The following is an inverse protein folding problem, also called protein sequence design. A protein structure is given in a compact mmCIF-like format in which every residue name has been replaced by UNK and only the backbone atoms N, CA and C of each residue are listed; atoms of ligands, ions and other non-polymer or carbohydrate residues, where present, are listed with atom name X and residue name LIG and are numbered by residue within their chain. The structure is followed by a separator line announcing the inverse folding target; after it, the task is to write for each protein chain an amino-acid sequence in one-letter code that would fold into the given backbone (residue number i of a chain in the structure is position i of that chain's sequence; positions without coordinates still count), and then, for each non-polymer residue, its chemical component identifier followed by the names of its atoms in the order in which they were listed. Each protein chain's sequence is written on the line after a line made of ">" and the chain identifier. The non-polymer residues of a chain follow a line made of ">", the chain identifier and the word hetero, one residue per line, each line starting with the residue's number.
data_IF_197292952602
#
_entry.id   IF_197292952602
#
_cell.length_a   1.000
_cell.length_b   1.000
_cell.length_c   1.000
_cell.angle_alpha   90.00
_cell.angle_beta   90.00
_cell.angle_gamma   90.00
#
_symmetry.space_group_name_H-M   'P 1'
#
loop_
_entity.id
_entity.type
_entity.pdbx_description
1 polymer ?
#
# COMPACT_ATOMS: atom_id res chain seq x y z
N UNK A 1 49.44 3.58 4.38
CA UNK A 1 48.57 4.56 4.20
C UNK A 1 48.65 5.75 4.62
N UNK A 2 48.59 6.70 3.94
CA UNK A 2 48.59 7.99 4.85
C UNK A 2 47.01 8.37 5.26
N UNK A 3 46.66 8.99 6.36
CA UNK A 3 45.46 9.26 7.18
C UNK A 3 44.76 10.65 6.95
N UNK A 4 44.12 10.97 5.59
CA UNK A 4 43.83 12.36 4.81
C UNK A 4 42.98 12.49 5.23
N UNK A 5 41.91 11.47 5.96
CA UNK A 5 40.76 12.24 6.50
C UNK A 5 39.77 11.38 7.66
N UNK A 6 39.06 11.64 8.55
CA UNK A 6 38.73 11.23 9.69
C UNK A 6 38.83 9.59 9.44
N UNK A 7 37.85 9.24 8.25
CA UNK A 7 37.58 7.85 8.03
C UNK A 7 38.79 7.12 8.36
N UNK A 8 40.15 7.54 7.69
CA UNK A 8 41.16 6.93 7.80
C UNK A 8 41.61 6.66 8.98
N UNK A 9 41.36 7.49 10.57
CA UNK A 9 42.08 7.06 11.43
C UNK A 9 41.76 5.55 12.11
N UNK A 10 42.84 5.15 12.47
CA UNK A 10 42.83 3.39 13.14
C UNK A 10 42.05 3.71 14.48
N UNK A 11 41.22 2.57 15.28
CA UNK A 11 40.49 2.74 16.21
C UNK A 11 41.86 2.26 17.35
N UNK A 12 42.88 1.44 17.00
CA UNK A 12 43.97 0.89 17.34
C UNK A 12 44.67 2.41 17.56
N UNK A 13 45.29 3.13 18.66
CA UNK A 13 46.12 4.63 18.28
C UNK A 13 47.66 4.16 17.81
N UNK A 14 48.04 3.40 18.19
CA UNK A 14 49.81 3.11 17.56
C UNK A 14 49.67 2.62 16.16
N UNK A 15 48.69 2.22 15.42
CA UNK A 15 48.60 2.58 14.02
C UNK A 15 48.20 3.94 13.48
N UNK A 16 48.26 4.81 14.08
CA UNK A 16 47.89 6.28 13.46
C UNK A 16 49.21 6.94 13.81
N UNK A 17 49.98 6.42 12.47
CA UNK A 17 51.51 7.07 12.56
C UNK A 17 51.86 8.25 11.80
N UNK A 18 50.61 8.72 11.06
CA UNK A 18 50.78 9.89 10.22
C UNK A 18 49.13 10.46 10.53
N UNK A 19 49.32 11.94 9.92
CA UNK A 19 48.14 12.71 9.80
C UNK A 19 48.01 13.71 8.26
N UNK A 20 47.58 13.47 7.53
CA UNK A 20 48.00 14.30 6.05
C UNK A 20 49.32 14.31 5.74
N UNK A 21 50.14 12.98 6.12
CA UNK A 21 51.52 12.51 5.91
C UNK A 21 52.40 12.84 6.74
N UNK A 22 51.75 13.70 7.46
CA UNK A 22 52.81 14.42 8.48
C UNK A 22 53.02 13.35 9.92
N UNK A 23 54.46 12.91 9.37
CA UNK A 23 54.63 12.22 10.71
C UNK A 23 54.57 12.16 12.18
N UNK A 24 54.05 11.46 12.83
CA UNK A 24 53.89 11.76 14.30
C UNK A 24 53.85 10.35 14.79
N UNK A 25 54.62 9.61 14.51
CA UNK A 25 55.26 8.44 15.40
C UNK A 25 56.22 8.95 16.58
N UNK A 26 56.78 8.15 17.24
CA UNK A 26 57.97 8.13 17.84
C UNK A 26 59.20 8.99 17.60
N UNK A 27 59.79 10.31 17.79
CA UNK A 27 61.43 10.47 17.54
C UNK A 27 60.69 10.87 16.54
N UNK A 28 59.28 11.98 15.91
CA UNK A 28 59.28 12.73 15.15
C UNK A 28 59.70 13.92 15.31
N UNK A 29 59.56 15.04 14.12
CA UNK A 29 60.14 16.14 14.36
C UNK A 29 59.25 17.28 15.17
N UNK A 30 59.87 18.42 16.28
CA UNK A 30 59.15 18.86 17.20
C UNK A 30 58.15 19.75 16.56
N UNK A 31 58.46 20.14 15.13
CA UNK A 31 57.29 20.98 13.91
C UNK A 31 56.53 20.22 13.71
N UNK A 32 56.31 19.17 13.35
CA UNK A 32 55.50 18.07 12.96
C UNK A 32 53.75 17.79 14.40
N UNK A 33 54.28 18.47 15.43
CA UNK A 33 53.40 18.50 16.70
C UNK A 33 52.69 19.62 16.40
N UNK A 34 52.97 20.66 16.02
CA UNK A 34 51.73 21.41 15.60
C UNK A 34 51.41 21.48 14.39
N UNK A 35 52.36 21.07 13.55
CA UNK A 35 51.65 20.45 11.59
C UNK A 35 50.28 19.73 12.15
N UNK A 36 50.86 18.49 12.41
CA UNK A 36 49.70 17.37 12.74
C UNK A 36 48.55 18.15 13.49
N UNK A 37 48.51 18.57 14.42
CA UNK A 37 47.33 19.48 15.57
C UNK A 37 46.62 19.99 13.64
N UNK A 38 46.94 21.22 13.40
CA UNK A 38 46.55 21.91 12.24
C UNK A 38 45.79 20.93 11.49
N UNK A 39 46.17 19.78 10.77
CA UNK A 39 46.01 18.67 9.99
C UNK A 39 44.39 17.66 10.40
N UNK A 40 44.71 17.73 11.56
CA UNK A 40 43.48 17.37 12.69
C UNK A 40 42.30 18.06 12.93
N UNK A 41 42.41 19.68 13.24
CA UNK A 41 41.48 20.65 12.91
C UNK A 41 41.16 20.42 11.52
N UNK A 42 41.85 20.58 9.95
CA UNK A 42 41.50 20.83 9.07
C UNK A 42 40.29 19.58 8.91
N UNK A 43 41.06 18.22 8.98
CA UNK A 43 39.97 16.83 8.95
C UNK A 43 38.73 17.24 9.58
N UNK A 44 39.01 17.49 10.71
CA UNK A 44 37.54 18.10 11.96
C UNK A 44 36.79 19.14 11.07
N UNK A 45 37.21 20.07 10.52
CA UNK A 45 35.90 21.11 9.58
C UNK A 45 35.99 20.62 8.78
N UNK A 46 36.65 19.64 7.50
CA UNK A 46 36.06 18.72 6.59
C UNK A 46 34.99 17.99 6.82
N UNK A 47 35.35 17.69 7.85
CA UNK A 47 33.59 16.67 8.46
C UNK A 47 32.76 17.21 8.73
N UNK A 48 32.94 18.26 9.59
CA UNK A 48 31.97 19.38 9.84
C UNK A 48 31.15 20.28 8.95
N UNK A 49 31.85 20.65 8.06
CA UNK A 49 31.69 21.21 6.81
C UNK A 49 30.71 20.07 5.69
N UNK A 50 31.07 18.58 5.83
CA UNK A 50 30.25 17.67 5.22
C UNK A 50 30.89 17.78 3.96
N UNK A 51 32.22 17.94 3.77
CA UNK A 51 33.04 18.09 2.52
C UNK A 51 33.61 16.87 2.81
N UNK A 52 33.66 15.69 4.12
CA UNK A 52 34.19 14.40 3.96
C UNK A 52 33.08 13.62 4.32
N UNK A 53 32.54 12.71 3.31
CA UNK A 53 31.50 11.63 3.65
C UNK A 53 31.75 10.38 4.73
N UNK A 54 30.71 10.49 5.42
CA UNK A 54 30.98 8.93 6.49
C UNK A 54 30.60 7.76 5.85
N UNK A 55 31.08 6.91 5.30
CA UNK A 55 30.67 5.93 4.65
C UNK A 55 29.47 4.86 5.74
N UNK A 56 29.91 5.23 7.35
CA UNK A 56 28.72 4.81 8.46
C UNK A 56 28.98 5.01 9.49
N UNK A 57 27.69 5.58 10.17
CA UNK A 57 27.79 6.05 10.93
C UNK A 57 26.98 5.35 12.22
N UNK A 58 27.03 5.22 13.17
CA UNK A 58 26.72 4.08 14.25
C UNK A 58 26.19 5.18 15.26
N UNK A 59 25.12 5.67 15.62
CA UNK A 59 24.67 6.36 16.64
C UNK A 59 23.21 5.84 17.65
N UNK A 60 24.34 4.84 19.06
CA UNK A 60 24.07 4.20 19.64
C UNK A 60 23.04 5.24 20.76
N UNK A 61 21.94 5.51 20.64
CA UNK A 61 21.45 6.92 21.29
C UNK A 61 21.61 8.30 21.21
N UNK A 62 20.62 8.78 21.35
CA UNK A 62 20.51 10.57 21.02
C UNK A 62 19.00 10.43 20.60
N UNK A 63 19.46 11.96 19.82
CA UNK A 63 18.26 12.73 19.12
C UNK A 63 19.00 13.09 17.46
N UNK A 64 18.37 13.00 16.25
CA UNK A 64 19.16 13.52 15.50
C UNK A 64 17.88 14.74 14.72
N UNK A 65 18.27 15.71 15.38
CA UNK A 65 17.18 17.05 15.43
C UNK A 65 17.58 18.22 13.70
N UNK A 66 16.31 18.00 13.59
CA UNK A 66 16.63 19.38 12.32
C UNK A 66 17.25 18.55 11.02
N UNK A 67 17.35 17.21 9.99
CA UNK A 67 18.16 16.82 9.22
C UNK A 67 17.04 15.90 8.50
N UNK A 68 17.80 16.34 7.19
CA UNK A 68 16.92 15.86 6.37
C UNK A 68 17.41 14.40 5.99
N UNK A 69 17.16 13.65 6.11
CA UNK A 69 17.94 11.78 5.70
C UNK A 69 17.42 11.75 4.21
N UNK A 70 18.11 11.55 3.66
CA UNK A 70 18.64 11.25 2.38
C UNK A 70 17.84 12.73 1.34
N UNK A 71 18.44 13.32 1.87
CA UNK A 71 18.18 14.72 0.96
C UNK A 71 18.82 14.82 -0.51
N UNK A 72 20.16 14.12 -0.99
CA UNK A 72 20.65 14.03 -1.98
C UNK A 72 20.70 12.83 -2.27
N UNK A 73 20.08 11.76 -1.80
CA UNK A 73 20.12 10.46 -2.32
C UNK A 73 18.73 9.33 -1.79
N UNK A 74 18.08 9.28 -2.04
CA UNK A 74 16.67 8.43 -1.14
C UNK A 74 17.61 7.03 -1.13
N UNK A 75 17.42 6.09 0.35
CA UNK A 75 17.95 5.09 0.31
C UNK A 75 16.20 4.77 1.35
N UNK A 76 16.64 3.22 1.74
CA UNK A 76 15.69 2.59 2.37
C UNK A 76 15.69 3.08 4.02
N UNK A 77 14.56 3.54 4.72
CA UNK A 77 14.36 3.57 5.80
C UNK A 77 13.78 2.45 6.86
N UNK A 78 14.71 1.69 7.90
CA UNK A 78 13.93 0.60 8.79
C UNK A 78 13.47 1.28 10.10
N UNK A 79 12.43 1.09 10.15
CA UNK A 79 11.90 1.61 11.63
C UNK A 79 11.32 0.68 12.28
N UNK A 80 11.70 0.43 13.55
CA UNK A 80 10.76 -0.37 14.72
C UNK A 80 9.15 0.26 14.53
N UNK A 81 9.40 1.71 14.96
CA UNK A 81 8.00 3.15 15.05
C UNK A 81 8.78 3.99 14.82
N UNK A 82 8.12 4.36 13.91
CA UNK A 82 7.36 6.03 13.49
C UNK A 82 6.61 6.88 13.76
N UNK A 83 6.81 8.22 14.20
CA UNK A 83 5.72 9.13 14.79
C UNK A 83 5.47 10.28 13.44
N UNK A 84 4.76 9.96 13.28
CA UNK A 84 4.26 11.76 12.55
C UNK A 84 3.29 12.24 13.09
N UNK A 85 3.49 13.79 13.09
CA UNK A 85 2.52 14.54 13.08
C UNK A 85 1.20 14.34 12.62
N UNK A 86 -0.25 15.23 13.02
CA UNK A 86 -0.87 15.30 12.55
C UNK A 86 -1.17 15.54 10.98
N UNK A 87 -0.67 16.68 10.50
CA UNK A 87 -0.53 17.02 9.13
C UNK A 87 -2.34 17.50 8.65
N UNK A 88 -2.67 17.61 7.83
CA UNK A 88 -4.07 18.25 7.66
C UNK A 88 -4.04 17.89 6.01
N UNK A 89 -5.48 18.11 5.29
CA UNK A 89 -6.23 17.64 4.28
C UNK A 89 -5.35 18.02 2.94
N UNK A 90 -4.84 19.62 3.23
CA UNK A 90 -3.89 20.20 2.13
C UNK A 90 -2.39 20.06 2.16
N UNK A 91 -1.93 19.74 3.40
CA UNK A 91 -0.90 19.11 3.77
C UNK A 91 -0.73 17.69 4.85
N UNK A 92 -0.73 16.59 4.09
CA UNK A 92 -0.83 15.69 4.64
C UNK A 92 1.10 14.84 5.05
N UNK A 93 0.53 14.62 6.62
CA UNK A 93 1.74 13.97 7.10
C UNK A 93 2.82 12.90 6.43
N UNK A 94 2.45 12.33 5.62
CA UNK A 94 2.66 11.28 4.86
C UNK A 94 2.22 11.72 3.50
N UNK A 95 3.34 11.91 2.66
CA UNK A 95 2.78 12.50 0.99
C UNK A 95 4.15 12.18 0.16
N UNK A 96 3.58 12.63 -1.20
CA UNK A 96 4.61 12.52 -2.34
C UNK A 96 5.69 13.46 -2.43
N UNK A 97 6.91 13.81 -2.55
CA UNK A 97 7.72 14.49 -2.67
C UNK A 97 7.55 15.82 -4.18
N UNK A 98 6.65 15.25 -5.13
CA UNK A 98 6.29 16.21 -6.49
C UNK A 98 4.55 16.30 -6.03
N UNK A 99 4.19 16.22 -4.78
CA UNK A 99 2.47 15.97 -4.55
C UNK A 99 1.99 16.06 -3.24
N UNK A 100 2.07 17.43 -3.04
CA UNK A 100 2.08 17.70 -1.41
C UNK A 100 1.06 17.62 -0.56
N UNK A 101 0.06 17.69 -1.78
CA UNK A 101 -1.21 17.57 -0.95
C UNK A 101 -2.66 16.06 -1.25
N UNK A 102 -1.07 15.09 -1.61
CA UNK A 102 -1.79 13.87 -1.63
C UNK A 102 -1.07 13.00 -0.69
N UNK A 103 -1.76 12.09 0.12
CA UNK A 103 -1.37 11.37 1.18
C UNK A 103 -2.07 10.88 2.44
N UNK A 104 -1.69 10.52 3.16
CA UNK A 104 -2.11 10.21 4.80
C UNK A 104 -2.16 11.16 5.76
N UNK A 105 -3.17 11.66 6.37
CA UNK A 105 -2.73 12.40 7.55
C UNK A 105 -3.88 12.07 8.86
N UNK A 106 -3.58 12.46 10.15
CA UNK A 106 -4.56 12.07 11.35
C UNK A 106 -5.45 13.19 11.24
N UNK A 107 -6.93 13.38 11.14
CA UNK A 107 -8.00 14.01 11.04
C UNK A 107 -8.13 14.72 12.41
N UNK A 108 -8.19 13.91 13.50
CA UNK A 108 -8.43 13.85 15.09
C UNK A 108 -8.11 12.92 15.37
N UNK A 109 -8.02 12.86 16.88
CA UNK A 109 -7.62 11.85 17.60
C UNK A 109 -8.56 10.11 17.05
N UNK A 110 -7.50 9.08 17.12
CA UNK A 110 -8.40 7.84 16.90
C UNK A 110 -8.72 8.07 15.35
N UNK A 111 -8.25 8.85 14.57
CA UNK A 111 -9.03 8.93 13.20
C UNK A 111 -7.91 8.86 12.67
N UNK A 112 -7.92 8.32 11.07
CA UNK A 112 -6.92 8.18 9.85
C UNK A 112 -7.37 8.51 8.32
N UNK A 113 -7.09 9.37 7.79
CA UNK A 113 -7.65 10.00 6.57
C UNK A 113 -6.49 9.85 5.57
N UNK A 114 -6.96 9.74 4.27
CA UNK A 114 -6.46 9.64 3.02
C UNK A 114 -7.05 11.29 2.04
N UNK A 115 -6.01 12.08 1.66
CA UNK A 115 -6.21 13.23 0.73
C UNK A 115 -5.71 12.88 -0.63
N UNK A 116 -6.36 13.39 -1.47
CA UNK A 116 -5.61 13.38 -2.69
C UNK A 116 -6.14 15.34 -3.50
N UNK A 117 -5.30 15.84 -4.11
CA UNK A 117 -5.13 17.10 -4.18
C UNK A 117 -6.12 18.24 -3.04
N UNK A 118 -5.71 17.78 -2.03
CA UNK A 118 -6.20 18.81 -0.96
C UNK A 118 -7.76 18.08 -0.91
N UNK A 119 -7.96 16.82 -1.09
CA UNK A 119 -9.38 16.38 -0.69
C UNK A 119 -9.30 15.62 0.09
N UNK A 120 -10.18 15.29 1.43
CA UNK A 120 -10.40 14.18 1.81
C UNK A 120 -11.22 13.11 0.74
N UNK A 121 -10.71 12.14 0.88
CA UNK A 121 -11.07 11.00 -0.01
C UNK A 121 -11.97 9.31 0.66
N UNK A 122 -11.00 9.05 1.62
CA UNK A 122 -11.56 8.04 2.38
C UNK A 122 -10.82 8.70 3.93
N UNK A 123 -11.50 8.02 4.92
CA UNK A 123 -11.45 7.96 6.27
C UNK A 123 -11.78 7.08 7.08
N UNK A 124 -11.41 6.43 8.29
CA UNK A 124 -11.90 5.63 9.18
C UNK A 124 -11.68 6.86 10.87
N UNK A 125 -13.00 7.07 11.21
CA UNK A 125 -13.53 7.51 12.40
C UNK A 125 -13.45 7.00 13.49
N UNK A 126 -13.44 7.83 14.22
CA UNK A 126 -12.88 7.25 15.88
C UNK A 126 -13.93 6.74 16.87
N UNK A 127 -15.11 6.18 15.60
CA UNK A 127 -15.93 5.13 16.06
C UNK A 127 -15.71 4.14 15.21
N UNK A 128 -14.67 4.12 14.26
CA UNK A 128 -14.45 2.89 13.49
C UNK A 128 -14.80 2.83 11.95
N UNK A 129 -16.04 3.72 11.62
CA UNK A 129 -16.89 3.62 10.49
C UNK A 129 -15.71 4.15 9.47
N UNK A 130 -15.58 3.31 8.25
CA UNK A 130 -14.91 3.46 6.76
C UNK A 130 -15.94 3.75 6.04
N UNK A 131 -15.23 5.67 5.71
CA UNK A 131 -15.81 6.79 4.79
C UNK A 131 -15.62 6.93 3.94
N UNK A 132 -16.11 6.97 2.59
CA UNK A 132 -15.39 7.07 1.45
C UNK A 132 -16.27 8.29 0.78
N UNK A 133 -15.55 9.56 0.39
CA UNK A 133 -16.39 10.82 -0.61
C UNK A 133 -15.46 10.94 -1.83
N UNK A 134 -17.05 10.37 -2.52
CA UNK A 134 -17.45 10.22 -4.03
C UNK A 134 -18.13 8.98 -4.17
N UNK A 135 -17.84 8.63 -5.72
CA UNK A 135 -18.81 7.48 -5.61
C UNK A 135 -17.18 6.25 -5.61
N UNK A 136 -17.71 4.55 -5.36
CA UNK A 136 -16.88 4.06 -5.20
C UNK A 136 -17.59 3.22 -6.82
N UNK A 137 -16.61 2.16 -6.77
CA UNK A 137 -16.69 1.06 -7.85
C UNK A 137 -15.93 -0.06 -7.63
N UNK A 138 -16.39 -1.11 -7.76
CA UNK A 138 -16.07 -2.55 -7.51
C UNK A 138 -16.30 -3.33 -9.58
N UNK A 139 -14.92 -3.77 -8.98
CA UNK A 139 -14.55 -4.54 -10.46
C UNK A 139 -16.42 -5.57 -10.78
N UNK A 140 -15.82 -6.15 -12.00
CA UNK A 140 -16.95 -6.82 -12.57
C UNK A 140 -16.33 -8.15 -13.03
N UNK A 141 -15.98 -8.92 -12.26
CA UNK A 141 -15.60 -10.13 -13.48
C UNK A 141 -16.18 -10.97 -14.42
N UNK A 142 -15.35 -10.91 -15.45
CA UNK A 142 -16.23 -11.88 -16.65
C UNK A 142 -16.41 -13.27 -16.79
N UNK A 143 -17.81 -14.08 -16.31
CA UNK A 143 -17.39 -15.66 -16.31
C UNK A 143 -17.44 -16.36 -17.37
N UNK A 144 -16.89 -16.98 -17.73
CA UNK A 144 -16.89 -17.94 -18.86
C UNK A 144 -18.21 -18.52 -18.91
N UNK A 145 -19.45 -19.10 -19.77
CA UNK A 145 -20.49 -19.71 -20.26
C UNK A 145 -19.61 -21.25 -20.19
N UNK A 146 -20.52 -22.00 -19.75
CA UNK A 146 -20.15 -23.51 -19.69
C UNK A 146 -21.89 -24.19 -18.72
N UNK A 147 -22.08 -25.70 -18.91
CA UNK A 147 -23.08 -26.33 -18.38
C UNK A 147 -22.82 -26.13 -16.92
N UNK A 148 -21.93 -25.83 -15.97
CA UNK A 148 -21.60 -25.46 -14.49
C UNK A 148 -20.64 -24.67 -14.33
N UNK A 149 -21.22 -23.19 -13.98
CA UNK A 149 -20.43 -22.23 -13.46
C UNK A 149 -20.53 -22.09 -11.84
N UNK A 150 -19.11 -22.33 -11.29
CA UNK A 150 -18.72 -21.64 -9.70
C UNK A 150 -17.95 -20.54 -10.30
N UNK A 151 -18.48 -19.35 -9.48
CA UNK A 151 -18.24 -18.13 -9.34
C UNK A 151 -17.40 -18.22 -8.10
N UNK A 152 -16.22 -17.69 -8.27
CA UNK A 152 -15.20 -17.54 -7.52
C UNK A 152 -15.52 -16.21 -6.71
N UNK A 153 -16.62 -16.10 -5.51
CA UNK A 153 -16.76 -14.98 -4.89
C UNK A 153 -15.48 -13.95 -4.52
N UNK A 154 -14.50 -14.27 -4.27
CA UNK A 154 -12.95 -14.02 -3.61
C UNK A 154 -12.61 -13.31 -5.09
N UNK A 155 -12.81 -13.35 -5.94
CA UNK A 155 -12.19 -12.97 -7.73
C UNK A 155 -12.52 -11.57 -7.66
N UNK A 156 -13.99 -10.73 -7.28
CA UNK A 156 -14.94 -9.49 -7.78
C UNK A 156 -15.80 -9.51 -6.78
N UNK A 157 -16.37 -8.50 -6.20
CA UNK A 157 -17.79 -7.96 -6.24
C UNK A 157 -19.01 -8.22 -7.08
N UNK A 158 -18.49 -7.87 -8.10
CA UNK A 158 -19.41 -8.36 -9.25
C UNK A 158 -19.24 -9.41 -9.99
N UNK A 159 -19.99 -9.50 -10.73
CA UNK A 159 -19.85 -11.26 -11.81
C UNK A 159 -20.73 -10.67 -13.05
N UNK A 160 -20.15 -11.48 -14.37
CA UNK A 160 -21.53 -11.29 -15.43
C UNK A 160 -20.92 -11.96 -16.00
N UNK A 161 -21.98 -12.84 -17.17
CA UNK A 161 -21.96 -14.16 -18.06
C UNK A 161 -22.72 -13.43 -19.00
N UNK A 162 -22.44 -14.02 -20.44
CA UNK A 162 -23.47 -14.26 -21.93
C UNK A 162 -23.40 -16.04 -21.76
N UNK A 163 -24.51 -16.00 -21.17
CA UNK A 163 -24.82 -17.58 -21.68
C UNK A 163 -24.86 -17.85 -22.88
N UNK A 164 -24.15 -18.54 -23.40
CA UNK A 164 -24.30 -19.26 -24.34
C UNK A 164 -24.66 -21.24 -23.95
N UNK A 165 -24.90 -21.95 -22.63
CA UNK A 165 -25.10 -22.98 -22.64
C UNK A 165 -26.39 -23.00 -21.48
N UNK A 166 -26.87 -23.54 -21.18
CA UNK A 166 -27.86 -24.26 -19.89
C UNK A 166 -27.11 -24.22 -19.03
N UNK A 167 -27.20 -23.12 -17.96
CA UNK A 167 -26.39 -23.25 -16.62
C UNK A 167 -26.80 -23.33 -15.50
N UNK A 168 -25.89 -24.34 -14.72
CA UNK A 168 -26.06 -24.15 -12.66
C UNK A 168 -25.07 -23.51 -12.44
N UNK A 169 -25.88 -22.54 -12.17
CA UNK A 169 -24.67 -21.05 -11.35
C UNK A 169 -24.22 -22.17 -9.49
N UNK A 170 -23.07 -22.15 -8.91
CA UNK A 170 -22.64 -22.42 -7.90
C UNK A 170 -21.75 -21.55 -7.22
N UNK A 171 -22.05 -20.95 -6.10
CA UNK A 171 -20.55 -19.99 -5.82
C UNK A 171 -19.04 -21.55 -4.82
N UNK A 172 -18.04 -20.38 -4.20
CA UNK A 172 -16.95 -20.96 -4.19
C UNK A 172 -16.32 -19.75 -3.61
N UNK A 173 -15.20 -19.99 -2.69
CA UNK A 173 -14.84 -19.17 -0.98
C UNK A 173 -15.34 -17.49 -1.52
N UNK A 174 -16.91 -17.41 -0.70
CA UNK A 174 -17.45 -16.19 -0.49
C UNK A 174 -17.45 -16.42 1.33
N UNK A 175 -17.34 -14.70 1.54
CA UNK A 175 -16.72 -14.13 2.96
C UNK A 175 -18.60 -13.55 3.68
N UNK A 176 -18.82 -13.91 4.76
CA UNK A 176 -19.86 -13.68 5.03
C UNK A 176 -19.95 -11.92 5.54
N UNK A 177 -21.50 -11.54 5.21
CA UNK A 177 -21.35 -10.28 4.92
C UNK A 177 -20.87 -9.49 3.31
N UNK A 178 -20.53 -10.49 2.36
CA UNK A 178 -20.10 -9.70 1.04
C UNK A 178 -21.22 -9.52 0.43
N UNK A 179 -21.39 -8.42 -0.48
CA UNK A 179 -22.89 -8.23 -1.07
C UNK A 179 -22.35 -8.25 -2.58
N UNK A 180 -23.19 -8.15 -3.87
CA UNK A 180 -22.50 -7.86 -5.04
C UNK A 180 -23.85 -8.36 -5.97
N UNK A 181 -23.36 -8.31 -7.32
CA UNK A 181 -24.50 -8.96 -8.37
C UNK A 181 -23.67 -9.31 -9.25
N UNK A 182 -24.88 -10.37 -9.87
CA UNK A 182 -24.56 -11.24 -10.81
C UNK A 182 -25.32 -10.48 -12.42
N UNK A 183 -24.79 -9.97 -13.13
CA UNK A 183 -25.45 -9.83 -14.41
C UNK A 183 -24.95 -11.35 -15.36
N UNK A 184 -26.57 -11.64 -15.86
CA UNK A 184 -26.76 -12.64 -16.45
C UNK A 184 -27.49 -12.57 -17.73
N UNK A 185 -26.81 -12.37 -18.90
CA UNK A 185 -27.11 -11.91 -20.56
C UNK A 185 -26.94 -12.88 -21.11
N UNK A 186 -28.37 -13.25 -21.78
CA UNK A 186 -29.04 -14.06 -22.84
C UNK A 186 -27.74 -14.36 -24.43
N UNK A 187 -27.39 -15.03 -24.40
CA UNK A 187 -26.89 -14.78 -25.85
C UNK A 187 -27.75 -14.63 -26.93
N UNK A 188 -27.02 -14.18 -28.24
CA UNK A 188 -28.17 -13.51 -30.03
C UNK A 188 -29.10 -14.70 -30.03
N UNK A 189 -28.95 -15.65 -29.30
CA UNK A 189 -30.26 -17.35 -29.96
C UNK A 189 -31.25 -17.15 -28.76
N UNK A 190 -30.60 -17.11 -27.33
CA UNK A 190 -31.67 -17.05 -26.08
C UNK A 190 -31.88 -18.33 -26.15
N UNK A 191 -32.79 -18.37 -25.34
CA UNK A 191 -33.06 -19.94 -24.78
C UNK A 191 -32.73 -20.64 -23.67
N UNK A 192 -31.57 -20.10 -23.40
CA UNK A 192 -30.71 -20.77 -22.11
C UNK A 192 -30.98 -20.12 -21.04
N UNK A 193 -31.46 -21.70 -20.10
CA UNK A 193 -32.20 -21.77 -19.04
C UNK A 193 -31.27 -21.32 -17.64
N UNK A 194 -31.51 -21.11 -16.37
CA UNK A 194 -29.98 -21.52 -15.35
C UNK A 194 -31.14 -21.79 -14.20
N UNK A 195 -30.34 -22.73 -13.23
CA UNK A 195 -30.24 -23.36 -12.18
C UNK A 195 -29.57 -22.71 -10.91
N UNK A 196 -29.83 -23.10 -10.19
CA UNK A 196 -28.96 -22.51 -8.80
C UNK A 196 -28.39 -24.02 -7.71
N UNK A 197 -27.34 -24.15 -7.53
CA UNK A 197 -26.81 -25.06 -6.61
C UNK A 197 -27.83 -24.83 -5.16
N UNK A 198 -27.78 -25.50 -4.52
CA UNK A 198 -28.56 -25.84 -3.12
C UNK A 198 -28.07 -24.36 -2.04
N UNK A 199 -26.77 -24.03 -2.45
CA UNK A 199 -26.41 -22.94 -1.67
C UNK A 199 -27.11 -21.68 -1.90
N UNK A 200 -27.63 -21.07 -3.03
CA UNK A 200 -28.72 -20.14 -2.77
C UNK A 200 -29.83 -20.34 -2.54
N UNK A 201 -30.36 -19.53 -1.34
CA UNK A 201 -31.50 -19.08 -1.38
C UNK A 201 -32.48 -17.81 -1.93
N UNK A 202 -33.27 -18.37 -2.64
CA UNK A 202 -34.27 -17.35 -3.01
C UNK A 202 -35.44 -17.06 -1.79
N UNK A 203 -35.93 -16.19 -2.34
CA UNK A 203 -37.34 -15.90 -1.33
C UNK A 203 -39.11 -16.95 -1.68
N UNK A 204 -39.71 -17.22 -0.70
CA UNK A 204 -40.45 -18.35 -0.44
C UNK A 204 -39.78 -20.20 -1.18
N UNK A 205 -37.99 -20.13 -0.97
CA UNK A 205 -37.58 -21.34 -1.36
C UNK A 205 -38.03 -21.51 -3.00
N UNK A 206 -37.95 -20.60 -3.77
CA UNK A 206 -38.38 -20.76 -4.87
C UNK A 206 -37.43 -19.96 -6.26
N UNK A 207 -36.64 -20.94 -6.69
CA UNK A 207 -35.75 -20.15 -7.55
C UNK A 207 -35.98 -19.55 -8.37
N UNK A 208 -35.45 -18.02 -9.12
CA UNK A 208 -36.08 -17.56 -10.25
C UNK A 208 -36.13 -18.05 -11.53
N UNK A 209 -37.08 -18.49 -12.52
CA UNK A 209 -36.72 -18.81 -13.97
C UNK A 209 -36.53 -17.47 -14.92
N UNK A 210 -35.40 -17.21 -15.06
CA UNK A 210 -34.35 -16.20 -16.09
C UNK A 210 -35.16 -15.72 -17.14
N UNK A 211 -34.95 -14.96 -17.76
CA UNK A 211 -35.19 -14.13 -18.87
C UNK A 211 -34.71 -15.21 -19.83
N UNK A 212 -35.82 -15.26 -21.64
CA UNK A 212 -35.19 -16.40 -21.79
C UNK A 212 -34.85 -15.97 -23.91
N UNK A 213 -35.17 -14.19 -23.72
CA UNK A 213 -35.22 -13.70 -24.98
C UNK A 213 -34.00 -13.61 -25.47
N UNK A 214 -33.45 -13.73 -26.73
CA UNK A 214 -32.63 -13.22 -26.99
C UNK A 214 -31.81 -11.92 -26.81
N UNK A 215 -30.95 -11.76 -26.15
CA UNK A 215 -29.90 -10.09 -25.54
C UNK A 215 -30.20 -9.99 -24.18
N UNK A 216 -31.30 -10.57 -23.81
CA UNK A 216 -32.36 -10.24 -22.60
C UNK A 216 -31.15 -10.20 -20.96
N UNK A 217 -31.33 -9.18 -20.11
CA UNK A 217 -30.45 -9.17 -19.10
C UNK A 217 -31.50 -9.36 -18.01
N UNK A 218 -30.69 -10.55 -17.40
CA UNK A 218 -31.35 -10.49 -15.55
C UNK A 218 -30.14 -9.88 -14.67
N UNK A 219 -30.51 -9.35 -13.64
CA UNK A 219 -29.58 -9.14 -12.73
C UNK A 219 -29.65 -10.03 -11.10
N UNK A 220 -28.47 -10.91 -10.58
CA UNK A 220 -29.32 -11.54 -9.32
C UNK A 220 -28.26 -10.80 -8.15
N UNK A 221 -29.24 -10.04 -7.34
CA UNK A 221 -28.33 -9.24 -6.21
C UNK A 221 -28.32 -10.50 -5.26
N UNK A 222 -26.86 -10.11 -4.03
CA UNK A 222 -26.68 -11.31 -3.79
C UNK A 222 -25.72 -10.68 -2.06
N UNK A 223 -26.72 -11.27 -1.14
CA UNK A 223 -25.45 -11.54 0.57
C UNK A 223 -25.21 -12.87 0.95
N UNK A 224 -24.06 -12.73 0.58
CA UNK A 224 -22.83 -14.08 1.82
C UNK A 224 -23.42 -14.09 3.09
N UNK A 225 -24.44 -15.20 3.55
CA UNK A 225 -24.67 -15.65 4.88
C UNK A 225 -23.20 -16.19 5.56
N UNK A 226 -22.50 -17.24 4.38
CA UNK A 226 -21.94 -18.13 4.65
C UNK A 226 -20.81 -18.64 3.49
N UNK A 227 -19.65 -19.26 3.12
CA UNK A 227 -18.94 -20.16 2.14
C UNK A 227 -20.10 -20.77 1.72
N UNK A 228 -21.00 -21.49 2.57
CA UNK A 228 -22.15 -22.04 1.61
C UNK A 228 -23.53 -21.76 2.00
N UNK A 229 -23.83 -20.28 1.94
CA UNK A 229 -25.22 -19.97 2.06
C UNK A 229 -24.98 -18.73 1.79
N UNK A 230 -25.87 -18.42 0.61
CA UNK A 230 -26.13 -16.96 -0.23
C UNK A 230 -27.69 -16.60 -0.23
N UNK A 231 -28.01 -15.71 0.29
CA UNK A 231 -29.40 -14.65 0.16
C UNK A 231 -29.22 -14.63 -1.23
N UNK A 232 -30.11 -14.60 -2.35
CA UNK A 232 -30.17 -13.93 -3.38
C UNK A 232 -31.57 -13.42 -3.81
N UNK A 233 -31.71 -12.35 -4.94
CA UNK A 233 -32.69 -12.25 -5.63
C UNK A 233 -32.74 -11.44 -7.28
N UNK A 234 -33.24 -11.41 -7.93
CA UNK A 234 -33.35 -11.86 -9.43
C UNK A 234 -34.81 -10.62 -9.53
N UNK A 235 -33.73 -9.85 -10.19
CA UNK A 235 -34.22 -8.62 -11.41
C UNK A 235 -34.19 -9.12 -12.50
N UNK A 236 -35.27 -9.18 -13.45
CA UNK A 236 -35.48 -9.73 -14.40
C UNK A 236 -35.60 -8.87 -15.37
N UNK A 237 -35.28 -9.10 -17.25
CA UNK A 237 -35.95 -8.51 -18.26
C UNK A 237 -34.91 -7.15 -18.25
N UNK A 238 -34.30 -6.24 -17.66
CA UNK A 238 -33.69 -5.41 -17.79
C UNK A 238 -33.26 -4.51 -18.71
N UNK A 239 -33.46 -4.96 -19.95
CA UNK A 239 -32.90 -4.62 -21.44
C UNK A 239 -34.58 -3.71 -22.02
#
# INVERSE_FOLDING_TARGET
>A
MSKNSVNDYSATASSNTDVGGISIAEGMLPSNVNNSIREIMKHTADWVAGTTALSTINIDGGAIDGVNLGANSAGTGAFTTASFGDGAVGTPSITNTGDTDTGFYFSGDNEISVATGGTQRLSVNSSGHLNHNGSASADINALTSSTAITIDMSTAQNHSVTLAHNTTFDISNGTAGQTGSILVTQDSSGSRTASFSSKFKFAGATAPTLSTTASAVDRIDYFIVSSSLVHAVATLNLS
#
